data_IF_637953698549
#
_entry.id   IF_637953698549
#
_cell.length_a   1.000
_cell.length_b   1.000
_cell.length_c   1.000
_cell.angle_alpha   90.00
_cell.angle_beta   90.00
_cell.angle_gamma   90.00
#
_symmetry.space_group_name_H-M   'P 1'
#
loop_
_entity.id
_entity.type
_entity.pdbx_description
1 polymer ?
#
# COMPACT_ATOMS: atom_id res chain seq x y z
N UNK A 1 7.69 13.61 28.30
CA UNK A 1 7.70 13.60 30.12
C UNK A 1 6.36 14.20 29.94
N UNK A 2 5.80 15.50 28.98
CA UNK A 2 4.59 15.72 29.49
C UNK A 2 3.14 15.07 29.58
N UNK A 3 3.36 13.78 28.48
CA UNK A 3 2.35 12.55 28.82
C UNK A 3 2.38 11.84 30.03
N UNK A 4 3.23 11.94 30.29
CA UNK A 4 3.92 10.93 31.58
C UNK A 4 3.59 12.14 32.93
N UNK A 5 3.48 13.17 32.90
CA UNK A 5 3.06 14.22 33.85
C UNK A 5 1.20 13.81 33.63
N UNK A 6 0.48 14.55 32.54
CA UNK A 6 -0.77 13.94 32.38
C UNK A 6 -1.29 12.94 33.21
N UNK A 7 -1.01 11.85 32.90
CA UNK A 7 -1.23 10.49 33.06
C UNK A 7 -0.98 10.27 34.84
N UNK A 8 0.22 10.97 35.33
CA UNK A 8 0.81 10.20 36.93
C UNK A 8 -0.27 11.16 38.08
N UNK A 9 -0.65 12.65 36.98
CA UNK A 9 -1.64 13.54 37.79
C UNK A 9 -2.80 13.04 38.22
N UNK A 10 -3.30 12.36 36.97
CA UNK A 10 -4.80 12.04 36.59
C UNK A 10 -4.97 10.39 37.29
N UNK A 11 -3.98 9.57 37.27
CA UNK A 11 -3.62 8.06 37.52
C UNK A 11 -5.34 7.65 37.85
N UNK A 12 -5.92 7.96 39.03
CA UNK A 12 -7.01 7.48 39.55
C UNK A 12 -7.99 7.48 38.73
N UNK A 13 -8.43 8.72 37.88
CA UNK A 13 -9.73 8.93 37.13
C UNK A 13 -9.09 7.88 35.51
N UNK A 14 -7.87 7.50 35.40
CA UNK A 14 -7.93 7.09 33.96
C UNK A 14 -8.39 5.55 34.53
N UNK A 15 -8.97 5.08 33.32
CA UNK A 15 -9.68 3.41 32.95
C UNK A 15 -8.25 2.96 31.80
N UNK A 16 -7.83 2.03 32.16
CA UNK A 16 -6.38 0.84 31.72
C UNK A 16 -7.04 0.63 30.24
N UNK A 17 -8.27 0.33 29.93
CA UNK A 17 -7.99 1.06 28.38
C UNK A 17 -7.68 2.39 27.40
N UNK A 18 -8.12 3.46 28.28
CA UNK A 18 -7.67 4.81 27.63
C UNK A 18 -6.16 4.56 27.55
N UNK A 19 -6.00 4.64 28.38
CA UNK A 19 -4.07 4.81 29.09
C UNK A 19 -3.32 3.92 27.58
N UNK A 20 -3.79 2.19 27.67
CA UNK A 20 -3.20 2.01 26.69
C UNK A 20 -3.54 2.13 24.97
N UNK A 21 -4.71 2.16 24.48
CA UNK A 21 -5.03 3.04 23.38
C UNK A 21 -4.29 4.17 23.21
N UNK A 22 -3.49 5.03 24.17
CA UNK A 22 -3.56 6.21 23.86
C UNK A 22 -1.98 5.68 24.12
N UNK A 23 -1.61 5.02 24.73
CA UNK A 23 -0.13 4.66 24.39
C UNK A 23 0.56 3.99 23.10
N UNK A 24 -0.32 3.10 22.37
CA UNK A 24 -0.06 2.60 21.11
C UNK A 24 -0.31 4.16 20.28
N UNK A 25 -1.16 5.19 20.13
CA UNK A 25 -1.36 6.42 19.62
C UNK A 25 0.60 6.95 19.73
N UNK A 26 0.61 7.22 20.71
CA UNK A 26 1.83 7.74 21.59
C UNK A 26 3.05 7.11 20.69
N UNK A 27 3.17 5.38 20.65
CA UNK A 27 4.01 4.81 20.23
C UNK A 27 3.99 5.12 18.92
N UNK A 28 2.75 5.01 17.93
CA UNK A 28 2.81 5.39 17.07
C UNK A 28 3.88 6.68 16.35
N UNK A 29 3.44 7.73 17.38
CA UNK A 29 3.51 9.20 16.59
C UNK A 29 5.13 9.32 16.98
N UNK A 30 5.68 8.82 17.67
CA UNK A 30 7.28 8.71 17.87
C UNK A 30 8.23 7.65 16.27
N UNK A 31 7.25 6.69 16.23
CA UNK A 31 7.82 6.18 14.83
C UNK A 31 7.31 6.45 13.68
N UNK A 32 6.51 7.42 13.52
CA UNK A 32 5.99 7.47 12.20
C UNK A 32 6.71 8.88 11.59
N UNK A 33 7.75 9.63 11.98
CA UNK A 33 8.88 10.51 11.39
C UNK A 33 9.92 9.47 10.57
N UNK A 34 10.28 8.23 11.77
CA UNK A 34 11.53 7.62 10.86
C UNK A 34 10.26 6.52 9.64
N UNK A 35 9.13 6.12 9.75
CA UNK A 35 8.53 5.04 9.03
C UNK A 35 8.11 6.38 7.39
N UNK A 36 8.34 7.62 7.38
CA UNK A 36 8.06 8.33 6.32
C UNK A 36 9.44 8.84 5.85
N UNK A 37 10.55 8.74 6.28
CA UNK A 37 11.84 8.60 5.83
C UNK A 37 11.93 7.20 5.58
N UNK A 38 11.66 6.24 5.81
CA UNK A 38 12.24 4.87 5.64
C UNK A 38 11.15 4.72 4.10
N UNK A 39 10.11 5.23 3.85
CA UNK A 39 9.46 5.30 2.64
C UNK A 39 9.90 5.98 1.84
N UNK A 40 10.62 7.35 2.19
CA UNK A 40 11.55 8.06 1.31
C UNK A 40 12.87 7.70 0.81
N UNK A 41 13.14 7.40 1.73
CA UNK A 41 14.78 7.10 1.60
C UNK A 41 15.08 5.57 0.99
N UNK A 42 14.34 4.84 1.28
CA UNK A 42 14.54 3.24 1.86
C UNK A 42 13.40 2.32 -0.04
N UNK A 43 12.35 2.90 0.39
CA UNK A 43 11.50 1.81 -0.11
C UNK A 43 10.88 2.39 -1.63
N UNK A 44 11.01 3.79 -1.63
CA UNK A 44 10.68 4.47 -2.97
C UNK A 44 12.42 4.48 -3.91
N UNK A 45 13.47 4.92 -3.55
CA UNK A 45 14.76 4.38 -4.44
C UNK A 45 14.93 2.96 -4.76
N UNK A 46 14.81 2.23 -3.87
CA UNK A 46 15.18 0.76 -3.88
C UNK A 46 14.03 0.10 -5.39
N UNK A 47 12.88 0.57 -4.80
CA UNK A 47 12.24 0.16 -6.22
C UNK A 47 12.32 1.06 -7.52
N UNK A 48 12.88 2.05 -7.54
CA UNK A 48 13.15 2.37 -9.06
C UNK A 48 14.75 1.76 -9.06
N UNK A 49 15.59 2.34 -8.46
CA UNK A 49 17.06 1.21 -8.45
C UNK A 49 16.44 -0.59 -9.37
N UNK A 50 15.66 -1.04 -8.96
CA UNK A 50 14.95 -2.65 -9.20
C UNK A 50 14.33 -2.26 -10.49
N UNK A 51 13.30 -1.60 -10.51
CA UNK A 51 12.49 -1.18 -12.07
C UNK A 51 13.73 -0.97 -13.21
N UNK A 52 14.63 0.06 -13.24
CA UNK A 52 15.08 0.31 -14.59
C UNK A 52 15.48 -0.53 -15.07
N UNK A 53 16.53 -1.72 -14.33
CA UNK A 53 16.60 -3.04 -15.30
C UNK A 53 15.96 -3.56 -16.04
N UNK A 54 14.61 -3.25 -15.96
CA UNK A 54 13.26 -4.00 -16.65
C UNK A 54 13.06 -3.04 -17.48
N UNK A 55 13.18 -1.68 -17.26
CA UNK A 55 12.53 -0.67 -18.15
C UNK A 55 13.03 -0.84 -19.65
N UNK A 56 12.31 -0.89 -20.99
CA UNK A 56 12.85 -1.04 -22.33
C UNK A 56 13.77 0.41 -22.40
N UNK A 57 12.94 1.51 -21.75
CA UNK A 57 13.61 2.64 -21.83
C UNK A 57 14.11 3.23 -20.57
N UNK A 58 15.72 3.29 -19.96
CA UNK A 58 15.95 3.54 -18.87
C UNK A 58 16.04 5.03 -18.39
N UNK A 59 16.49 5.60 -20.12
CA UNK A 59 16.45 7.04 -19.52
C UNK A 59 14.78 7.73 -19.11
N UNK A 60 13.66 7.03 -19.89
CA UNK A 60 12.33 7.45 -19.77
C UNK A 60 11.65 7.50 -18.15
N UNK A 61 12.52 5.57 -17.62
CA UNK A 61 12.12 5.74 -16.40
C UNK A 61 12.49 6.42 -15.36
N UNK A 62 14.03 6.95 -15.72
CA UNK A 62 15.12 7.59 -14.69
C UNK A 62 14.18 9.42 -14.52
N UNK A 63 13.63 9.77 -16.01
CA UNK A 63 12.67 11.25 -15.75
C UNK A 63 11.72 10.98 -15.00
N UNK A 64 10.84 9.73 -14.83
CA UNK A 64 9.33 9.37 -14.32
C UNK A 64 10.32 9.09 -12.39
N UNK A 65 11.50 8.59 -12.31
CA UNK A 65 11.49 8.77 -11.04
C UNK A 65 12.18 9.68 -10.21
N UNK A 66 12.40 10.47 -11.38
CA UNK A 66 12.77 12.00 -10.54
C UNK A 66 11.41 12.67 -10.33
N UNK A 67 10.91 12.82 -11.37
CA UNK A 67 9.15 13.44 -11.20
C UNK A 67 8.56 13.13 -10.01
N UNK A 68 8.42 11.77 -9.91
CA UNK A 68 7.99 11.35 -8.84
C UNK A 68 8.50 11.40 -7.37
N UNK A 69 9.94 11.45 -7.41
CA UNK A 69 10.52 11.86 -6.16
C UNK A 69 10.27 13.45 -5.71
N UNK A 70 10.67 13.69 -6.93
CA UNK A 70 10.24 15.58 -6.78
C UNK A 70 8.95 16.02 -6.25
N UNK A 71 7.46 15.14 -6.59
CA UNK A 71 6.26 15.41 -6.51
C UNK A 71 6.25 15.00 -4.85
N UNK A 72 6.31 13.99 -4.23
CA UNK A 72 6.63 13.90 -2.78
C UNK A 72 7.15 14.40 -2.23
N UNK A 73 8.50 15.03 -2.29
CA UNK A 73 9.07 16.19 -1.33
C UNK A 73 8.69 17.13 -1.46
N UNK A 74 7.70 17.72 -2.52
CA UNK A 74 6.97 19.04 -2.39
C UNK A 74 6.19 19.07 -1.43
N UNK A 75 5.47 20.16 -0.59
CA UNK A 75 4.39 20.21 0.33
C UNK A 75 3.17 19.74 -0.39
N UNK A 76 2.71 19.03 0.29
CA UNK A 76 1.24 18.80 -0.16
C UNK A 76 0.05 19.39 0.88
N UNK A 77 -0.29 20.77 0.92
CA UNK A 77 -0.97 21.58 1.70
C UNK A 77 -2.69 20.50 1.81
N UNK A 78 -3.26 20.19 0.84
CA UNK A 78 -3.92 19.49 0.32
C UNK A 78 -4.43 18.62 1.56
N UNK A 79 -3.03 17.24 1.48
CA UNK A 79 -3.74 16.59 2.40
C UNK A 79 -3.03 16.85 3.86
N UNK A 80 -2.06 17.47 3.45
CA UNK A 80 -1.83 18.15 5.17
C UNK A 80 -3.39 18.59 5.72
N UNK A 81 -4.01 19.60 4.59
CA UNK A 81 -5.66 20.58 5.28
C UNK A 81 -6.13 19.88 5.66
N UNK A 82 -6.34 18.26 4.89
CA UNK A 82 -7.49 17.19 5.05
C UNK A 82 -7.39 16.71 6.64
N UNK A 83 -6.14 16.03 6.84
CA UNK A 83 -5.35 15.86 8.46
C UNK A 83 -5.62 16.41 9.27
N UNK A 84 -5.22 18.13 8.57
CA UNK A 84 -5.21 18.83 9.61
C UNK A 84 -6.61 19.40 10.30
N UNK A 85 -7.19 19.25 9.69
CA UNK A 85 -8.84 19.27 9.76
C UNK A 85 -9.23 17.80 10.74
N UNK A 86 -9.26 17.13 9.97
CA UNK A 86 -9.93 15.51 10.15
C UNK A 86 -8.84 15.01 11.71
N UNK A 87 -8.18 15.08 11.93
CA UNK A 87 -7.62 14.32 13.40
C UNK A 87 -8.11 15.87 14.76
N UNK A 88 -7.90 16.85 14.19
CA UNK A 88 -8.79 18.03 15.55
C UNK A 88 -10.29 17.44 15.23
N UNK A 89 -10.98 16.84 14.07
CA UNK A 89 -12.41 16.58 14.46
C UNK A 89 -12.46 15.29 15.37
N UNK A 90 -11.72 14.35 15.11
CA UNK A 90 -11.47 13.05 15.64
C UNK A 90 -11.55 13.33 16.98
N UNK A 91 -10.92 14.69 17.68
CA UNK A 91 -10.78 14.68 18.88
C UNK A 91 -11.22 15.16 19.41
N UNK A 92 -11.80 16.07 18.80
CA UNK A 92 -13.26 17.24 19.56
C UNK A 92 -14.39 15.69 19.64
N UNK A 93 -14.79 14.99 18.54
CA UNK A 93 -15.65 14.09 18.82
C UNK A 93 -15.48 13.49 20.45
N UNK A 94 -14.07 13.16 20.60
CA UNK A 94 -13.52 12.26 21.61
C UNK A 94 -13.95 13.27 23.19
N UNK A 95 -14.33 14.33 23.06
CA UNK A 95 -14.35 15.33 24.11
C UNK A 95 -15.14 14.64 24.96
N UNK A 96 -16.21 14.03 25.33
CA UNK A 96 -16.87 13.31 26.22
C UNK A 96 -16.40 12.22 26.79
N UNK A 97 -15.13 11.65 26.20
CA UNK A 97 -14.38 10.75 27.05
C UNK A 97 -13.07 11.39 27.29
N UNK A 98 -12.30 12.72 27.70
CA UNK A 98 -11.72 13.58 28.51
C UNK A 98 -12.47 13.82 29.80
N UNK A 99 -13.62 14.22 29.18
CA UNK A 99 -14.60 14.30 30.31
C UNK A 99 -15.06 13.66 31.44
N UNK A 100 -14.88 12.03 31.09
CA UNK A 100 -15.16 10.85 31.91
C UNK A 100 -13.77 10.65 32.56
N UNK A 101 -12.80 11.01 31.99
CA UNK A 101 -11.54 10.86 32.67
C UNK A 101 -10.86 11.71 33.25
N UNK A 102 -11.86 12.63 33.75
CA UNK A 102 -11.43 14.20 34.63
C UNK A 102 -10.36 15.02 33.31
N UNK A 103 -9.88 15.08 32.52
CA UNK A 103 -9.03 15.49 31.48
C UNK A 103 -9.12 17.39 30.88
N UNK A 104 -10.36 18.01 31.49
CA UNK A 104 -10.53 18.36 30.78
C UNK A 104 -9.71 19.81 31.00
N UNK A 105 -8.91 20.13 32.31
CA UNK A 105 -7.46 21.29 32.34
C UNK A 105 -6.50 20.49 31.08
N UNK A 106 -6.63 19.77 30.23
CA UNK A 106 -5.83 19.08 29.90
C UNK A 106 -6.27 19.42 28.43
N UNK A 107 -7.37 19.12 27.43
CA UNK A 107 -8.36 19.10 26.21
C UNK A 107 -7.06 20.52 25.52
N UNK A 108 -6.98 21.26 25.78
CA UNK A 108 -5.79 22.07 24.67
C UNK A 108 -4.78 21.74 24.51
N UNK A 109 -3.96 20.83 25.36
CA UNK A 109 -3.10 19.78 24.91
C UNK A 109 -3.15 18.82 24.27
N UNK A 110 -4.52 18.11 24.16
CA UNK A 110 -5.19 17.16 23.33
C UNK A 110 -5.15 17.64 21.85
N UNK A 111 -5.84 18.99 21.83
CA UNK A 111 -6.26 19.14 20.77
C UNK A 111 -4.69 20.10 19.98
N UNK A 112 -3.40 20.42 20.21
CA UNK A 112 -3.09 20.78 19.85
C UNK A 112 -2.04 19.41 19.20
N UNK A 113 -1.95 18.99 20.35
CA UNK A 113 -1.29 17.04 19.70
C UNK A 113 -1.92 16.91 18.59
N UNK A 114 -3.81 16.89 18.53
CA UNK A 114 -4.30 16.35 16.96
C UNK A 114 -3.97 16.92 15.95
N UNK A 115 -3.53 18.71 15.71
CA UNK A 115 -3.11 19.62 15.03
C UNK A 115 -1.93 18.93 14.63
N UNK A 116 -0.75 18.76 15.25
CA UNK A 116 0.99 18.37 15.42
C UNK A 116 0.35 17.22 14.71
N UNK A 117 -0.45 16.42 14.69
CA UNK A 117 -0.18 14.83 14.29
C UNK A 117 -0.79 14.85 12.66
N UNK A 118 -2.20 15.75 12.38
CA UNK A 118 -3.07 15.82 11.29
C UNK A 118 -2.29 16.87 10.52
N UNK A 119 -1.41 17.84 10.66
CA UNK A 119 -0.74 18.93 9.67
C UNK A 119 1.01 18.06 9.71
N UNK A 120 1.70 17.81 10.60
CA UNK A 120 3.20 17.49 10.70
C UNK A 120 2.92 15.78 9.70
N UNK A 121 2.35 15.27 10.72
CA UNK A 121 2.61 13.58 10.40
C UNK A 121 1.66 12.83 9.20
N UNK A 122 0.49 13.50 9.13
CA UNK A 122 -0.82 13.30 8.33
C UNK A 122 -0.81 13.20 6.71
N UNK A 123 0.23 14.77 6.43
CA UNK A 123 0.25 14.89 5.08
C UNK A 123 1.30 13.51 4.16
N UNK A 124 2.65 14.12 4.80
CA UNK A 124 3.87 13.21 4.26
C UNK A 124 3.25 11.39 4.31
N UNK A 125 2.93 11.11 5.23
CA UNK A 125 2.30 9.65 5.83
C UNK A 125 1.26 9.12 4.36
N UNK A 126 0.26 10.53 4.28
CA UNK A 126 -1.16 10.00 3.28
C UNK A 126 -0.25 10.50 1.72
N UNK A 127 0.61 11.08 1.53
CA UNK A 127 1.07 11.13 0.07
C UNK A 127 2.28 9.55 -0.07
N UNK A 128 2.68 8.56 0.90
CA UNK A 128 2.92 7.74 0.01
C UNK A 128 2.09 6.69 -0.54
N UNK A 129 0.68 6.33 -0.18
CA UNK A 129 0.16 5.87 -1.00
C UNK A 129 -0.50 6.52 -2.22
N UNK A 130 -0.58 7.83 -2.15
CA UNK A 130 -1.00 8.60 -3.00
C UNK A 130 0.04 8.16 -4.70
N UNK A 131 1.60 8.70 -3.81
CA UNK A 131 2.27 8.42 -4.81
C UNK A 131 2.96 7.55 -5.40
N UNK A 132 2.58 6.06 -4.71
CA UNK A 132 2.46 4.61 -5.14
C UNK A 132 1.19 4.65 -6.20
N UNK A 133 0.28 4.89 -6.15
CA UNK A 133 -1.05 4.87 -6.91
C UNK A 133 -0.74 5.42 -8.47
N UNK A 134 -0.17 6.96 -8.48
CA UNK A 134 0.34 7.55 -9.69
C UNK A 134 1.57 6.82 -10.44
N UNK A 135 2.39 6.51 -9.53
CA UNK A 135 3.79 5.70 -10.25
C UNK A 135 3.32 4.22 -10.83
N UNK A 136 2.26 3.74 -10.15
CA UNK A 136 1.98 2.28 -10.97
C UNK A 136 1.12 2.62 -11.84
N UNK A 137 0.26 3.59 -11.87
CA UNK A 137 -0.91 3.86 -13.22
C UNK A 137 0.39 4.03 -14.97
N UNK A 138 1.34 4.90 -14.07
CA UNK A 138 2.21 5.71 -14.84
C UNK A 138 3.16 4.62 -15.85
N UNK A 139 3.61 3.71 -15.04
CA UNK A 139 4.76 2.10 -14.86
C UNK A 139 3.74 1.06 -15.78
N UNK A 140 2.33 1.08 -15.09
CA UNK A 140 1.35 0.08 -15.73
C UNK A 140 1.01 0.68 -17.73
N UNK A 141 1.72 2.25 -18.21
CA UNK A 141 1.36 2.33 -19.69
C UNK A 141 2.65 2.21 -20.24
N UNK A 142 4.36 1.93 -19.73
CA UNK A 142 4.94 2.09 -20.06
C UNK A 142 5.13 0.79 -20.82
N UNK A 143 5.92 0.54 -21.70
CA UNK A 143 5.91 -0.88 -22.73
C UNK A 143 7.21 -1.49 -21.55
N UNK A 144 7.00 -2.69 -20.83
CA UNK A 144 7.69 -3.10 -20.27
C UNK A 144 7.94 -4.52 -20.55
N UNK A 145 9.25 -5.05 -20.70
CA UNK A 145 10.02 -6.22 -21.01
C UNK A 145 9.40 -7.32 -20.26
N UNK A 146 8.73 -8.30 -20.71
CA UNK A 146 8.64 -8.99 -19.83
C UNK A 146 9.29 -10.67 -20.00
N UNK A 147 10.31 -10.88 -19.18
CA UNK A 147 11.30 -11.70 -19.46
C UNK A 147 10.95 -13.02 -18.54
N UNK A 148 10.37 -14.43 -19.25
CA UNK A 148 9.85 -15.61 -18.59
C UNK A 148 10.72 -16.33 -18.12
N UNK A 149 12.12 -16.14 -18.31
CA UNK A 149 13.24 -16.49 -17.27
C UNK A 149 13.68 -16.17 -16.29
N UNK A 150 13.36 -14.53 -15.77
CA UNK A 150 13.46 -14.02 -14.90
C UNK A 150 13.08 -14.79 -13.07
N UNK A 151 14.07 -14.80 -12.56
CA UNK A 151 14.05 -15.57 -11.28
C UNK A 151 13.21 -15.30 -10.43
N UNK A 152 12.27 -14.24 -10.62
CA UNK A 152 11.03 -13.80 -9.90
C UNK A 152 9.70 -14.67 -10.28
N UNK A 153 9.94 -15.44 -11.56
CA UNK A 153 8.72 -16.79 -11.89
C UNK A 153 7.85 -15.21 -12.39
N UNK A 154 7.66 -14.24 -12.02
CA UNK A 154 6.71 -13.28 -12.47
C UNK A 154 7.20 -12.26 -13.50
N UNK A 155 8.39 -12.35 -15.01
CA UNK A 155 8.40 -11.69 -15.46
C UNK A 155 9.57 -10.41 -15.18
N UNK A 156 9.38 -10.19 -14.21
CA UNK A 156 10.33 -8.86 -13.73
C UNK A 156 9.12 -7.95 -12.49
N UNK A 157 8.09 -8.50 -12.54
CA UNK A 157 7.06 -7.45 -11.85
C UNK A 157 6.97 -8.07 -10.70
N UNK A 158 7.86 -8.73 -9.66
CA UNK A 158 7.87 -8.69 -8.33
C UNK A 158 7.69 -7.44 -7.62
N UNK A 159 8.61 -6.44 -8.16
CA UNK A 159 9.72 -5.20 -7.92
C UNK A 159 8.41 -4.04 -7.63
N UNK A 160 7.05 -4.14 -8.11
CA UNK A 160 6.20 -3.60 -8.05
C UNK A 160 4.90 -3.96 -6.79
N UNK A 161 5.09 -4.92 -6.94
CA UNK A 161 4.03 -5.95 -5.78
C UNK A 161 5.18 -5.21 -4.42
N UNK A 162 6.33 -6.12 -4.41
CA UNK A 162 6.88 -5.73 -3.20
C UNK A 162 6.73 -3.94 -2.76
N UNK A 163 7.44 -2.89 -3.89
CA UNK A 163 6.99 -1.03 -3.34
C UNK A 163 5.14 -1.38 -3.17
N UNK A 164 4.51 -1.47 -3.67
CA UNK A 164 2.82 -1.82 -3.09
C UNK A 164 2.86 -2.40 -2.07
N UNK A 165 2.84 -3.25 -1.35
CA UNK A 165 2.97 -3.96 -0.09
C UNK A 165 3.60 -3.09 0.78
N UNK A 166 5.35 -2.44 0.57
CA UNK A 166 5.96 -1.84 1.83
C UNK A 166 5.07 -0.57 1.47
N UNK A 167 4.50 0.17 0.78
CA UNK A 167 4.29 1.31 1.21
C UNK A 167 2.81 1.09 1.72
N UNK A 168 1.65 -0.07 1.83
CA UNK A 168 0.61 -0.72 2.41
C UNK A 168 0.72 -1.00 3.92
N UNK A 169 1.79 -1.25 4.20
CA UNK A 169 2.31 -2.05 5.26
C UNK A 169 2.80 -0.74 6.30
N UNK A 170 3.74 0.07 5.68
CA UNK A 170 4.05 1.34 6.65
C UNK A 170 2.63 2.00 6.82
N UNK A 171 1.66 2.60 5.95
CA UNK A 171 0.51 3.07 5.58
C UNK A 171 -0.26 2.83 7.29
N UNK A 172 -0.50 0.90 7.01
CA UNK A 172 -1.67 0.41 7.97
C UNK A 172 -0.97 0.37 9.18
N UNK A 173 -0.03 0.96 9.67
CA UNK A 173 0.59 0.72 10.89
C UNK A 173 -0.08 1.85 11.44
N UNK A 174 -0.27 3.10 11.35
CA UNK A 174 -1.44 3.88 11.67
C UNK A 174 -2.67 3.29 12.10
N UNK A 175 -2.82 2.16 12.21
CA UNK A 175 -4.14 1.46 12.71
C UNK A 175 -4.13 1.30 14.20
N UNK A 176 -2.43 1.74 14.77
CA UNK A 176 -2.43 1.84 16.09
C UNK A 176 -3.47 2.94 16.74
N UNK A 177 -3.96 3.63 15.84
CA UNK A 177 -4.84 4.72 16.24
C UNK A 177 -6.66 4.43 16.81
N UNK A 178 -6.76 2.88 16.08
CA UNK A 178 -7.98 2.61 15.96
C UNK A 178 -8.57 2.18 17.35
N UNK A 179 -8.07 1.95 18.11
CA UNK A 179 -8.17 1.47 19.64
C UNK A 179 -9.33 3.19 20.14
N UNK A 180 -8.02 4.10 19.78
CA UNK A 180 -8.71 5.24 20.74
C UNK A 180 -9.47 5.61 19.88
N UNK A 181 -9.84 5.83 18.59
CA UNK A 181 -10.79 6.02 18.03
C UNK A 181 -12.02 5.71 18.34
N UNK A 182 -11.96 3.98 18.54
CA UNK A 182 -13.63 3.61 18.75
C UNK A 182 -13.57 3.77 20.40
N UNK A 183 -12.89 3.85 21.03
CA UNK A 183 -13.47 4.38 22.17
C UNK A 183 -13.92 5.97 22.26
N UNK A 184 -13.22 7.02 21.50
CA UNK A 184 -14.35 7.97 21.48
C UNK A 184 -15.34 7.55 20.77
N UNK A 185 -15.78 6.71 19.64
CA UNK A 185 -17.10 6.34 19.43
C UNK A 185 -17.99 6.17 20.37
N UNK A 186 -17.32 5.45 21.27
CA UNK A 186 -18.12 4.47 21.77
C UNK A 186 -19.34 5.34 22.81
N UNK A 187 -18.51 6.83 23.22
CA UNK A 187 -19.05 7.92 24.13
C UNK A 187 -19.58 8.73 23.88
N UNK A 188 -18.79 8.74 22.55
CA UNK A 188 -19.26 10.09 21.71
C UNK A 188 -20.85 10.47 21.22
N UNK A 189 -21.58 11.25 20.86
CA UNK A 189 -22.94 11.44 20.07
C UNK A 189 -22.42 12.07 18.93
N UNK A 190 -21.21 11.71 18.39
CA UNK A 190 -20.46 12.34 17.04
C UNK A 190 -19.83 11.01 16.46
N UNK A 191 -20.10 10.07 16.63
CA UNK A 191 -19.56 8.43 16.03
C UNK A 191 -19.35 9.07 14.23
N UNK A 192 -20.69 9.34 13.93
CA UNK A 192 -20.80 9.55 12.38
C UNK A 192 -18.97 10.05 12.19
N UNK A 193 -18.45 11.15 12.94
CA UNK A 193 -17.36 11.33 11.84
C UNK A 193 -16.10 10.77 12.71
N UNK A 194 -16.53 10.10 13.72
CA UNK A 194 -15.21 8.97 13.70
C UNK A 194 -15.37 7.75 12.60
N UNK A 195 -16.24 7.48 12.76
CA UNK A 195 -15.95 6.05 11.70
C UNK A 195 -16.20 7.02 10.26
N UNK A 196 -16.80 8.14 9.88
CA UNK A 196 -16.10 8.42 8.48
C UNK A 196 -14.57 8.35 8.38
N UNK A 197 -14.00 9.00 8.96
CA UNK A 197 -12.54 8.95 8.93
C UNK A 197 -11.75 7.52 8.85
N UNK A 198 -12.41 6.96 9.83
CA UNK A 198 -11.83 5.24 10.25
C UNK A 198 -12.08 4.66 8.78
N UNK A 199 -13.30 4.96 8.32
CA UNK A 199 -13.67 4.25 7.02
C UNK A 199 -12.76 4.85 5.80
N UNK A 200 -12.83 5.83 5.65
CA UNK A 200 -11.86 6.70 4.54
C UNK A 200 -9.88 6.04 4.70
N UNK A 201 -9.79 6.21 6.06
CA UNK A 201 -8.09 5.35 6.49
C UNK A 201 -8.57 3.40 6.20
N UNK A 202 -9.32 2.88 6.43
CA UNK A 202 -9.56 1.71 5.62
C UNK A 202 -9.49 1.72 4.38
N UNK A 203 -10.36 2.37 3.81
CA UNK A 203 -10.85 2.30 2.37
C UNK A 203 -9.02 2.72 1.46
N UNK A 204 -8.36 3.69 2.15
CA UNK A 204 -7.25 3.89 1.37
C UNK A 204 -6.24 2.78 1.76
N UNK A 205 -6.09 1.95 2.74
CA UNK A 205 -5.13 0.56 3.17
C UNK A 205 -5.81 -0.15 2.22
N UNK A 206 -6.94 -0.17 1.89
CA UNK A 206 -7.26 -1.51 0.57
C UNK A 206 -6.48 -0.90 -0.84
N UNK A 207 -7.07 0.50 -0.95
CA UNK A 207 -6.78 1.02 -2.75
C UNK A 207 -5.10 1.41 -2.83
N UNK A 208 -4.55 1.54 -1.70
CA UNK A 208 -3.33 1.35 -1.87
C UNK A 208 -2.53 0.34 -2.61
N UNK A 209 -3.14 -0.63 -1.90
CA UNK A 209 -2.41 -2.61 -2.60
C UNK A 209 -3.73 -3.04 -3.81
N UNK A 210 -4.78 -2.45 -3.30
CA UNK A 210 -5.93 -3.11 -4.31
C UNK A 210 -5.38 -2.76 -5.64
N UNK A 211 -5.07 -1.63 -6.35
CA UNK A 211 -5.43 -0.63 -7.34
C UNK A 211 -4.33 -1.25 -7.74
N UNK A 212 -2.80 -0.95 -7.12
CA UNK A 212 -1.67 -1.35 -8.22
C UNK A 212 -1.37 -2.78 -8.38
N UNK A 213 -2.05 -3.54 -7.84
CA UNK A 213 -1.92 -5.05 -7.82
C UNK A 213 -2.90 -5.19 -9.29
N UNK A 214 -3.73 -5.03 -9.38
CA UNK A 214 -5.17 -4.81 -10.25
C UNK A 214 -4.85 -4.20 -11.79
N UNK A 215 -4.15 -3.29 -11.48
CA UNK A 215 -3.69 -2.24 -12.91
C UNK A 215 -2.17 -3.56 -13.33
N UNK A 216 -1.18 -3.55 -12.47
CA UNK A 216 0.01 -3.83 -13.29
C UNK A 216 -0.59 -5.97 -13.72
N UNK A 217 -1.25 -6.75 -12.84
CA UNK A 217 -1.62 -7.73 -12.92
C UNK A 217 -2.49 -7.45 -14.70
N UNK A 218 -3.20 -6.69 -14.66
CA UNK A 218 -4.24 -6.53 -15.87
C UNK A 218 -2.53 -5.87 -17.33
N UNK A 219 -1.64 -5.08 -16.80
CA UNK A 219 -0.99 -4.38 -18.05
C UNK A 219 -0.16 -6.03 -18.29
N UNK A 220 0.25 -6.89 -17.64
CA UNK A 220 0.99 -7.67 -17.68
C UNK A 220 0.53 -9.09 -18.85
N UNK A 221 -1.13 -9.17 -18.20
CA UNK A 221 -1.67 -9.95 -19.03
C UNK A 221 -1.90 -9.94 -20.73
N UNK A 222 -2.22 -8.25 -20.87
CA UNK A 222 -2.09 -7.81 -21.95
C UNK A 222 -1.25 -7.87 -22.70
N UNK A 223 0.17 -7.12 -22.44
CA UNK A 223 0.89 -7.82 -23.02
C UNK A 223 1.50 -8.78 -23.25
N UNK A 224 1.31 -10.23 -22.42
CA UNK A 224 1.52 -11.60 -22.68
C UNK A 224 0.99 -12.19 -23.63
N UNK A 225 -0.49 -12.05 -23.77
CA UNK A 225 -1.18 -12.17 -24.33
C UNK A 225 -0.73 -11.82 -26.26
N UNK A 226 -0.42 -10.16 -26.36
CA UNK A 226 0.17 -9.66 -27.43
C UNK A 226 1.30 -10.39 -27.70
N UNK A 227 2.33 -10.97 -26.94
CA UNK A 227 3.50 -11.34 -27.09
C UNK A 227 3.32 -13.03 -27.84
N UNK A 228 2.17 -13.64 -27.04
CA UNK A 228 1.85 -15.14 -27.57
C UNK A 228 1.35 -14.93 -28.85
N UNK A 229 0.16 -13.90 -28.96
CA UNK A 229 -0.30 -13.86 -30.49
C UNK A 229 0.32 -13.60 -31.92
N UNK A 230 1.90 -12.91 -31.48
CA UNK A 230 3.57 -12.58 -32.32
C UNK A 230 3.81 -13.66 -32.47
N UNK A 231 4.15 -14.62 -31.54
CA UNK A 231 4.96 -15.91 -31.71
C UNK A 231 3.70 -17.00 -32.40
N UNK A 232 2.47 -16.72 -32.48
CA UNK A 232 1.59 -17.80 -33.31
C UNK A 232 1.87 -17.29 -34.97
N UNK A 233 1.23 -15.88 -34.83
CA UNK A 233 1.43 -15.55 -36.26
C UNK A 233 2.94 -15.39 -37.29
N UNK A 234 3.84 -15.33 -36.27
CA UNK A 234 5.26 -16.01 -37.28
C UNK A 234 5.53 -17.61 -37.25
N UNK A 235 4.78 -18.21 -36.43
CA UNK A 235 4.51 -19.77 -36.87
C UNK A 235 3.57 -20.03 -37.89
N UNK A 236 2.79 -19.74 -37.63
CA UNK A 236 1.77 -20.04 -38.91
C UNK A 236 2.49 -19.40 -40.11
N UNK A 237 2.93 -18.03 -40.36
CA UNK A 237 4.18 -17.47 -41.30
C UNK A 237 4.53 -18.43 -41.99
N UNK A 238 5.70 -19.07 -41.31
CA UNK A 238 6.79 -20.12 -41.43
C UNK A 238 5.99 -21.52 -41.95
N UNK A 239 5.13 -21.83 -40.93
CA UNK A 239 4.39 -22.99 -41.60
C UNK A 239 3.37 -23.00 -43.00
N UNK A 240 3.44 -21.76 -43.51
CA UNK A 240 2.84 -21.65 -44.83
C UNK A 240 4.09 -21.57 -45.97
N UNK A 241 4.95 -20.77 -45.51
CA UNK A 241 6.34 -21.15 -46.31
C UNK A 241 7.12 -22.45 -46.19
N UNK A 242 6.52 -23.35 -45.51
CA UNK A 242 7.48 -24.64 -45.14
C UNK A 242 6.69 -25.91 -46.16
N UNK A 243 7.24 -25.99 -47.78
CA UNK A 243 6.58 -27.46 -48.00
C UNK A 243 6.40 -28.91 -47.53
N UNK A 244 6.13 -29.49 -48.08
CA UNK A 244 5.90 -30.68 -47.03
C UNK A 244 6.55 -31.52 -47.36
N UNK A 245 8.11 -31.80 -48.71
CA UNK A 245 8.82 -32.74 -48.88
C UNK A 245 10.30 -32.42 -49.53
N UNK A 246 10.77 -31.62 -49.36
CA UNK A 246 11.97 -30.79 -49.85
C UNK A 246 12.68 -30.87 -48.78
N UNK A 247 14.23 -31.66 -49.02
CA UNK A 247 15.34 -31.72 -47.76
C UNK A 247 16.22 -30.56 -47.87
N UNK A 248 15.86 -29.60 -48.55
CA UNK A 248 16.81 -28.45 -48.69
C UNK A 248 17.20 -27.75 -47.36
N UNK A 249 17.85 -27.19 -47.27
CA UNK A 249 18.88 -26.90 -45.68
C UNK A 249 18.25 -25.25 -45.18
N UNK A 250 17.42 -25.01 -46.59
CA UNK A 250 16.29 -23.36 -45.78
C UNK A 250 14.90 -24.11 -45.31
N UNK A 251 14.73 -25.39 -45.89
CA UNK A 251 13.35 -26.22 -44.68
C UNK A 251 14.03 -26.52 -43.39
N UNK A 252 15.44 -27.13 -43.34
CA UNK A 252 15.46 -27.33 -41.94
C UNK A 252 15.69 -26.21 -41.10
N UNK A 253 16.33 -25.08 -41.45
CA UNK A 253 16.28 -23.82 -40.94
C UNK A 253 15.20 -23.42 -40.27
N UNK A 254 13.85 -23.59 -41.06
CA UNK A 254 12.57 -22.86 -40.91
C UNK A 254 11.86 -24.15 -39.77
N UNK A 255 12.19 -25.27 -39.77
CA UNK A 255 11.80 -26.44 -39.05
C UNK A 255 12.48 -25.77 -37.05
N UNK A 256 14.12 -25.81 -37.53
CA UNK A 256 14.25 -25.20 -36.34
C UNK A 256 13.58 -23.73 -35.70
N UNK A 257 13.38 -22.92 -36.45
CA UNK A 257 12.65 -21.61 -36.19
C UNK A 257 11.36 -21.98 -35.55
N UNK A 258 10.83 -22.73 -36.14
CA UNK A 258 9.16 -23.12 -35.72
C UNK A 258 9.68 -23.72 -34.05
N UNK A 259 10.04 -24.64 -34.34
CA UNK A 259 10.63 -25.43 -32.81
C UNK A 259 11.08 -24.15 -32.06
N UNK A 260 12.14 -23.01 -32.47
CA UNK A 260 12.27 -22.10 -31.27
C UNK A 260 10.77 -21.41 -31.05
N UNK A 261 10.12 -20.95 -31.79
CA UNK A 261 8.88 -20.37 -31.25
C UNK A 261 8.34 -21.19 -30.20
N UNK A 262 8.08 -22.36 -30.37
CA UNK A 262 7.07 -23.08 -29.81
C UNK A 262 7.26 -23.49 -28.31
N UNK A 263 9.21 -23.30 -28.59
CA UNK A 263 9.40 -23.34 -27.12
C UNK A 263 9.12 -22.17 -26.51
N UNK A 264 9.47 -20.80 -27.06
CA UNK A 264 9.28 -19.38 -26.61
C UNK A 264 7.81 -19.35 -26.52
N UNK A 265 6.56 -19.80 -27.12
CA UNK A 265 5.68 -19.96 -26.87
C UNK A 265 5.10 -20.31 -25.46
N UNK A 266 5.97 -21.92 -25.06
CA UNK A 266 5.33 -22.75 -23.64
C UNK A 266 6.28 -21.97 -22.83
N UNK A 267 7.46 -20.90 -23.10
CA UNK A 267 7.93 -20.28 -21.97
C UNK A 267 7.11 -19.02 -21.55
N UNK A 268 6.65 -18.21 -22.07
CA UNK A 268 5.66 -17.39 -21.79
C UNK A 268 4.30 -17.43 -21.81
N UNK A 269 3.55 -18.50 -22.49
CA UNK A 269 2.36 -19.25 -21.88
C UNK A 269 2.13 -19.81 -19.84
N UNK A 270 3.77 -20.39 -19.53
CA UNK A 270 3.84 -20.81 -17.86
C UNK A 270 3.81 -19.57 -17.29
N UNK A 271 4.57 -18.64 -17.82
CA UNK A 271 4.67 -17.07 -16.81
C UNK A 271 3.35 -16.84 -16.11
N UNK A 272 3.64 -17.03 -14.86
CA UNK A 272 2.74 -16.74 -13.81
C UNK A 272 2.17 -15.27 -13.75
N UNK A 273 1.26 -15.19 -13.91
CA UNK A 273 0.84 -13.66 -13.99
C UNK A 273 0.40 -13.16 -12.09
N UNK A 274 1.04 -11.72 -11.76
CA UNK A 274 1.21 -11.35 -10.82
C UNK A 274 -0.31 -11.32 -10.13
N UNK A 275 -0.64 -11.29 -9.11
CA UNK A 275 -0.04 -11.50 -7.87
C UNK A 275 -0.28 -12.89 -7.23
N UNK A 276 -0.54 -13.86 -7.69
CA UNK A 276 -0.98 -15.05 -7.28
C UNK A 276 0.37 -16.11 -6.44
N UNK A 277 1.46 -14.98 -5.85
CA UNK A 277 1.84 -15.45 -5.44
C UNK A 277 1.73 -15.33 -3.92
N UNK A 278 1.72 -16.93 -3.17
CA UNK A 278 0.95 -16.88 -2.00
C UNK A 278 1.77 -15.96 -0.39
N UNK A 279 2.76 -15.48 -0.63
CA UNK A 279 3.64 -15.18 -0.02
C UNK A 279 2.96 -13.57 -0.27
N UNK A 280 2.48 -12.99 -0.80
CA UNK A 280 1.97 -11.86 -1.36
C UNK A 280 0.49 -11.69 -0.71
N UNK A 281 0.21 -12.62 -0.86
CA UNK A 281 -1.62 -12.79 -0.19
C UNK A 281 -1.61 -12.77 1.94
N UNK A 282 -0.45 -13.61 1.93
CA UNK A 282 -0.18 -13.17 3.32
C UNK A 282 -0.01 -11.91 3.80
N UNK A 283 1.14 -11.49 3.21
CA UNK A 283 1.61 -9.94 3.52
C UNK A 283 0.29 -9.30 3.42
N UNK A 284 -0.27 -9.25 2.10
CA UNK A 284 -1.76 -8.64 1.97
C UNK A 284 -3.21 -8.56 3.68
N UNK A 285 -3.17 -10.08 3.40
CA UNK A 285 -4.06 -10.42 4.89
C UNK A 285 -3.12 -9.44 5.98
N UNK A 286 -1.68 -9.80 6.21
CA UNK A 286 -1.05 -9.00 7.46
C UNK A 286 -1.49 -7.68 8.00
N UNK A 287 -1.73 -6.90 6.46
CA UNK A 287 -1.52 -5.38 6.09
C UNK A 287 -3.19 -4.83 6.68
N UNK A 288 -4.10 -5.88 6.31
CA UNK A 288 -5.53 -5.76 6.48
C UNK A 288 -6.55 -6.36 7.48
N UNK A 289 -5.34 -7.29 7.92
CA UNK A 289 -5.63 -7.77 9.04
C UNK A 289 -5.49 -7.11 10.43
N UNK A 290 -4.56 -6.04 10.73
CA UNK A 290 -4.12 -5.49 11.78
C UNK A 290 -5.34 -4.88 12.17
N UNK A 291 -5.82 -3.76 10.89
CA UNK A 291 -6.97 -2.90 11.27
C UNK A 291 -8.17 -3.82 11.26
N UNK A 292 -8.42 -4.51 10.71
CA UNK A 292 -9.81 -5.41 10.89
C UNK A 292 -9.75 -6.18 12.41
N UNK A 293 -8.53 -6.66 12.77
CA UNK A 293 -8.37 -7.23 14.17
C UNK A 293 -8.67 -6.74 15.32
N UNK A 294 -8.44 -5.17 15.15
CA UNK A 294 -8.89 -3.90 16.31
C UNK A 294 -9.93 -3.70 15.97
N UNK A 295 -10.85 -3.69 14.81
CA UNK A 295 -12.38 -3.65 14.44
C UNK A 295 -12.96 -4.45 15.25
N UNK A 296 -12.35 -5.92 14.96
CA UNK A 296 -12.81 -7.47 15.29
C UNK A 296 -12.79 -7.17 16.98
N UNK A 297 -11.78 -7.11 17.65
CA UNK A 297 -11.59 -7.12 19.01
C UNK A 297 -12.61 -5.90 19.75
N UNK A 298 -12.62 -5.10 19.18
CA UNK A 298 -13.05 -4.17 20.24
C UNK A 298 -14.79 -4.72 20.00
N UNK A 299 -15.51 -5.12 18.44
CA UNK A 299 -17.19 -5.26 18.09
C UNK A 299 -16.95 -6.69 19.11
N UNK A 300 -16.59 -7.60 19.29
CA UNK A 300 -16.57 -8.82 20.13
C UNK A 300 -15.98 -8.66 21.53
N UNK A 301 -14.71 -8.39 22.36
CA UNK A 301 -15.06 -7.97 23.40
C UNK A 301 -15.43 -7.17 23.81
N UNK A 302 -15.63 -5.96 23.34
CA UNK A 302 -16.88 -4.63 24.27
C UNK A 302 -18.28 -5.61 24.50
N UNK A 303 -18.48 -6.69 23.52
CA UNK A 303 -19.72 -7.24 23.67
C UNK A 303 -19.56 -8.82 25.18
N UNK A 304 -18.76 -9.13 25.11
CA UNK A 304 -18.33 -10.62 25.74
C UNK A 304 -18.06 -9.34 27.17
N UNK A 305 -17.32 -8.74 27.76
CA UNK A 305 -17.43 -7.62 28.90
C UNK A 305 -18.38 -7.38 29.49
N UNK A 306 -19.55 -6.70 28.36
CA UNK A 306 -20.58 -5.80 28.88
C UNK A 306 -22.00 -7.13 29.34
N UNK A 307 -21.58 -8.44 28.89
CA UNK A 307 -22.10 -9.67 28.96
C UNK A 307 -21.51 -10.02 30.56
N UNK A 308 -20.81 -10.25 30.92
CA UNK A 308 -19.86 -10.29 32.15
C UNK A 308 -19.96 -9.78 33.57
N UNK A 309 -20.24 -8.01 33.32
CA UNK A 309 -20.26 -7.30 34.35
C UNK A 309 -21.76 -6.47 34.17
#
# INVERSE_FOLDING_TARGET
MIWLYVFTSNWDSLSMPFVVAWLLMLFWVNIAPYLIWLYDQVVMPEFFNRFIQIAANPGEFAQLAESHSEFYSRPHYLAAAFWGIGIPVIAWSGTPVFQMQELIAWMPLFYLFAIYIGVILGGPGFMGPIVTLHLVREIASIDIDIQPLHPDQLGGLSNVGYYSIRTTLLFSTASLFLPLAFRFSATSSREIWIYLFVSIFILTVVFSFAYPTYKINRAAATLRDEILEDIRTEYSSLQQQTPSIDDNIENINRRLEMQRLRSKYDDYKNVRLYPLQIDIILRLAGSIILPLLFVFIEAYLGRIVALIS
#
